data_IF_544247050262
#
_entry.id   IF_544247050262
#
_cell.length_a   1.000
_cell.length_b   1.000
_cell.length_c   1.000
_cell.angle_alpha   90.00
_cell.angle_beta   90.00
_cell.angle_gamma   90.00
#
_symmetry.space_group_name_H-M   'P 1'
#
loop_
_entity.id
_entity.type
_entity.pdbx_description
1 polymer ?
#
# COMPACT_ATOMS: atom_id res chain seq x y z
N UNK A 1 41.06 7.95 55.99
CA UNK A 1 39.62 8.67 56.50
C UNK A 1 39.33 8.60 55.15
N UNK A 2 39.31 10.25 54.44
CA UNK A 2 39.33 10.52 53.26
C UNK A 2 39.72 9.98 52.24
N UNK A 3 40.33 9.12 51.64
CA UNK A 3 40.76 8.00 50.57
C UNK A 3 39.79 6.85 50.66
N UNK A 4 39.06 6.70 52.25
CA UNK A 4 38.02 5.20 52.02
C UNK A 4 35.91 6.17 51.54
N UNK A 5 36.45 7.03 52.16
CA UNK A 5 35.29 8.00 51.92
C UNK A 5 34.68 8.39 50.16
N UNK A 6 35.82 8.83 49.88
CA UNK A 6 36.20 8.84 47.95
C UNK A 6 35.75 7.45 47.57
N UNK A 7 36.44 5.89 48.01
CA UNK A 7 35.87 4.98 47.20
C UNK A 7 34.33 4.82 47.75
N UNK A 8 34.11 4.92 48.91
CA UNK A 8 32.74 4.51 49.21
C UNK A 8 31.79 5.41 48.42
N UNK A 9 31.68 6.68 47.82
CA UNK A 9 31.05 7.25 47.20
C UNK A 9 30.94 7.15 45.58
N UNK A 10 32.56 6.83 45.44
CA UNK A 10 32.38 6.23 43.89
C UNK A 10 31.70 5.04 43.38
N UNK A 11 31.70 3.94 44.65
CA UNK A 11 30.97 2.50 44.35
C UNK A 11 29.05 2.84 44.66
N UNK A 12 29.12 3.98 45.59
CA UNK A 12 27.41 4.49 45.74
C UNK A 12 27.16 5.50 44.15
N UNK A 13 28.09 6.18 43.78
CA UNK A 13 27.69 6.53 41.79
C UNK A 13 27.69 5.62 40.81
N UNK A 14 28.65 4.20 41.34
CA UNK A 14 28.75 3.39 40.23
C UNK A 14 27.25 3.19 39.66
N UNK A 15 25.99 2.97 40.29
CA UNK A 15 25.28 2.80 40.09
C UNK A 15 23.98 4.14 39.43
N UNK A 16 23.64 3.96 37.69
CA UNK A 16 23.22 4.33 37.00
C UNK A 16 23.93 6.03 36.20
N UNK A 17 25.03 5.40 35.57
CA UNK A 17 25.18 6.45 34.53
C UNK A 17 24.42 5.55 33.22
N UNK A 18 23.34 5.43 32.85
CA UNK A 18 22.73 4.81 31.43
C UNK A 18 22.54 6.21 30.74
N UNK A 19 23.77 6.26 29.42
CA UNK A 19 23.94 6.92 28.57
C UNK A 19 23.23 7.13 27.58
N UNK A 20 22.11 5.73 27.56
CA UNK A 20 21.01 5.88 27.22
C UNK A 20 19.95 5.79 27.74
N UNK A 21 18.70 6.61 27.11
CA UNK A 21 17.20 6.47 27.93
C UNK A 21 16.89 4.68 27.62
N UNK A 22 16.95 4.33 26.44
CA UNK A 22 16.46 2.68 26.23
C UNK A 22 17.07 1.83 27.41
N UNK A 23 16.12 1.36 27.85
CA UNK A 23 15.79 -0.10 28.78
C UNK A 23 15.42 -1.17 27.56
N UNK A 24 16.62 -1.78 27.84
CA UNK A 24 16.71 -3.65 27.20
C UNK A 24 16.45 -4.82 28.49
N UNK A 25 15.18 -4.75 28.95
CA UNK A 25 15.41 -5.55 30.04
C UNK A 25 15.53 -6.38 29.71
N UNK A 26 15.85 -7.42 30.84
CA UNK A 26 16.16 -8.95 30.39
C UNK A 26 15.32 -10.04 30.41
N UNK A 27 13.74 -9.43 30.70
CA UNK A 27 12.70 -10.14 30.43
C UNK A 27 11.93 -10.04 28.67
N UNK A 28 12.94 -9.26 28.02
CA UNK A 28 12.40 -9.57 26.58
C UNK A 28 11.79 -8.32 25.93
N UNK A 29 10.68 -7.73 26.23
CA UNK A 29 10.00 -6.69 25.82
C UNK A 29 10.43 -5.29 25.91
N UNK A 30 10.77 -4.98 24.78
CA UNK A 30 11.69 -2.99 25.08
C UNK A 30 10.21 -2.16 24.92
N UNK A 31 10.11 -0.90 25.98
CA UNK A 31 9.14 -0.30 26.13
C UNK A 31 9.77 1.24 25.93
N UNK A 32 9.08 2.14 24.51
CA UNK A 32 9.74 3.10 24.32
C UNK A 32 8.23 4.05 24.95
N UNK A 33 8.70 4.87 26.27
CA UNK A 33 7.85 5.77 26.73
C UNK A 33 6.76 4.92 27.76
N UNK A 34 7.24 3.30 28.01
CA UNK A 34 6.27 2.41 28.60
C UNK A 34 7.46 1.74 29.89
N UNK A 35 7.04 1.34 31.00
CA UNK A 35 7.89 0.47 31.64
C UNK A 35 6.72 -1.13 31.64
N UNK A 36 5.74 -1.06 30.95
CA UNK A 36 5.61 -2.48 31.23
C UNK A 36 4.61 -2.62 29.87
N UNK A 37 6.02 -2.71 29.13
CA UNK A 37 5.05 -3.07 27.49
C UNK A 37 4.36 -4.34 27.15
N UNK A 38 2.90 -4.34 26.37
CA UNK A 38 2.74 -5.59 26.18
C UNK A 38 3.24 -6.43 25.18
N UNK A 39 3.78 -6.18 24.19
CA UNK A 39 4.46 -6.54 23.31
C UNK A 39 5.72 -6.28 22.71
N UNK A 40 6.50 -7.23 22.06
CA UNK A 40 8.00 -7.18 22.09
C UNK A 40 8.64 -5.26 21.81
N UNK A 41 8.04 -4.62 20.62
CA UNK A 41 7.98 -3.56 20.79
C UNK A 41 6.80 -3.11 21.43
N UNK A 42 6.43 -2.03 22.42
CA UNK A 42 5.70 -0.80 22.69
C UNK A 42 6.20 0.13 23.57
N UNK A 43 5.62 1.36 22.00
CA UNK A 43 5.81 2.19 22.00
C UNK A 43 4.63 3.53 22.44
N UNK A 44 4.81 3.92 23.51
CA UNK A 44 4.03 4.89 24.37
C UNK A 44 4.19 6.25 24.10
N UNK A 45 2.75 7.10 23.66
CA UNK A 45 3.77 8.54 23.09
C UNK A 45 2.45 9.06 22.50
N UNK A 46 2.21 10.10 22.98
CA UNK A 46 0.98 11.55 22.77
C UNK A 46 0.77 11.79 21.45
N UNK A 47 2.33 11.81 20.56
CA UNK A 47 3.08 12.19 19.61
C UNK A 47 1.83 12.16 18.36
N UNK A 48 1.56 13.04 17.24
CA UNK A 48 0.92 12.28 16.17
C UNK A 48 1.41 11.49 14.96
N UNK A 49 2.92 11.27 15.59
CA UNK A 49 3.84 10.25 14.53
C UNK A 49 4.18 9.58 15.67
N UNK A 50 4.13 8.04 15.98
CA UNK A 50 4.73 7.64 16.71
C UNK A 50 5.77 6.68 16.42
N UNK A 51 6.09 6.29 15.51
CA UNK A 51 7.03 6.08 15.11
C UNK A 51 7.68 6.93 13.85
N UNK A 52 9.49 7.06 13.24
CA UNK A 52 9.87 7.46 12.38
C UNK A 52 10.82 6.67 12.10
N UNK A 53 10.53 6.33 10.48
CA UNK A 53 11.45 5.27 10.06
C UNK A 53 12.51 6.68 9.50
N UNK A 54 13.50 6.79 9.21
CA UNK A 54 14.43 7.85 8.83
C UNK A 54 15.89 7.68 8.01
N UNK A 55 15.52 7.84 6.72
CA UNK A 55 17.33 7.34 6.00
C UNK A 55 17.83 8.44 5.70
N UNK A 56 18.87 9.27 6.24
CA UNK A 56 19.79 10.69 6.19
C UNK A 56 19.85 10.58 4.33
N UNK A 57 19.85 11.83 4.12
CA UNK A 57 19.99 12.29 2.87
C UNK A 57 21.05 11.32 2.61
N UNK A 58 20.81 10.61 0.93
CA UNK A 58 22.00 10.24 0.76
C UNK A 58 21.86 10.26 -0.82
N UNK A 59 22.07 11.58 -1.99
CA UNK A 59 21.54 11.14 -3.35
C UNK A 59 20.42 10.26 -3.64
N UNK A 60 19.24 10.53 -3.13
CA UNK A 60 17.92 9.47 -3.09
C UNK A 60 17.49 9.80 -4.51
N UNK A 61 17.71 8.99 -5.85
CA UNK A 61 16.79 8.74 -6.78
C UNK A 61 15.34 7.94 -6.63
N UNK A 62 14.24 8.16 -7.38
CA UNK A 62 12.95 8.44 -7.12
C UNK A 62 12.97 6.32 -6.71
N UNK A 63 13.51 5.49 -6.92
CA UNK A 63 13.72 4.29 -7.05
C UNK A 63 14.34 3.70 -5.17
N UNK A 64 14.61 4.62 -4.79
CA UNK A 64 15.53 4.53 -3.15
C UNK A 64 14.90 4.33 -1.91
N UNK A 65 14.07 3.53 -1.27
CA UNK A 65 13.09 3.31 -0.64
C UNK A 65 13.50 3.41 0.80
N UNK A 66 12.32 3.50 1.66
CA UNK A 66 12.41 3.38 3.32
C UNK A 66 11.43 3.02 3.91
N UNK A 67 11.43 2.14 4.76
CA UNK A 67 10.32 0.95 5.06
C UNK A 67 10.35 0.01 6.18
N UNK A 68 9.24 -1.04 6.26
CA UNK A 68 9.31 -1.91 6.86
C UNK A 68 9.16 -3.21 5.77
N UNK A 69 10.03 -4.52 5.98
CA UNK A 69 9.91 -5.58 5.41
C UNK A 69 9.03 -6.79 6.34
N UNK A 70 8.20 -7.69 5.81
CA UNK A 70 7.92 -8.69 6.33
C UNK A 70 8.36 -9.69 6.01
N UNK A 71 9.11 -10.56 6.62
CA UNK A 71 9.52 -12.39 5.95
C UNK A 71 8.18 -13.23 6.10
N UNK A 72 8.71 -14.26 6.01
CA UNK A 72 7.64 -15.12 6.06
C UNK A 72 8.31 -16.81 6.12
N UNK A 73 7.53 -18.24 5.87
CA UNK A 73 7.66 -19.56 5.93
C UNK A 73 9.06 -20.32 5.86
N UNK A 74 9.94 -18.99 5.52
CA UNK A 74 11.37 -20.01 5.63
C UNK A 74 11.81 -19.37 6.98
N UNK A 75 11.53 -18.90 7.26
CA UNK A 75 12.24 -18.01 8.54
C UNK A 75 11.81 -18.90 9.71
N UNK A 76 11.90 -20.19 9.84
CA UNK A 76 11.57 -21.01 11.01
C UNK A 76 12.15 -21.04 12.14
N UNK A 77 13.14 -20.35 12.38
CA UNK A 77 14.34 -20.56 13.51
C UNK A 77 15.46 -19.18 12.96
N UNK A 78 15.67 -18.98 12.48
CA UNK A 78 16.90 -17.73 12.28
C UNK A 78 16.22 -16.83 11.07
N UNK A 79 16.68 -15.51 11.12
CA UNK A 79 16.91 -14.59 10.43
C UNK A 79 17.08 -14.71 9.32
N UNK A 80 16.75 -15.25 7.82
CA UNK A 80 17.39 -15.02 6.75
C UNK A 80 17.03 -13.95 6.21
N UNK A 81 17.53 -13.34 5.23
CA UNK A 81 17.45 -11.68 4.44
C UNK A 81 15.84 -11.76 3.82
N UNK A 82 15.05 -12.98 4.04
CA UNK A 82 13.90 -13.00 2.97
C UNK A 82 13.03 -12.03 3.32
N UNK A 83 12.39 -10.68 2.63
CA UNK A 83 11.92 -10.14 2.78
C UNK A 83 10.75 -10.81 1.81
N UNK A 84 9.08 -10.56 1.95
CA UNK A 84 8.79 -10.93 0.83
C UNK A 84 7.16 -10.07 0.98
N UNK A 85 6.77 -8.81 1.80
CA UNK A 85 6.14 -8.01 1.64
C UNK A 85 6.53 -6.86 2.29
N UNK A 86 6.24 -5.24 2.11
CA UNK A 86 6.27 -4.76 2.96
C UNK A 86 5.69 -3.27 2.76
N UNK A 87 6.07 -2.56 3.72
CA UNK A 87 5.53 -0.41 3.20
C UNK A 87 6.80 0.49 3.18
N UNK A 88 6.42 0.63 2.27
CA UNK A 88 7.64 1.57 2.10
C UNK A 88 7.26 2.89 1.37
N UNK A 89 8.12 4.00 1.43
CA UNK A 89 8.22 5.37 0.87
C UNK A 89 9.56 5.37 0.39
N UNK A 90 9.20 6.01 -0.81
CA UNK A 90 10.20 6.64 -1.71
C UNK A 90 10.21 8.23 -2.03
N UNK A 91 11.12 8.85 -2.31
CA UNK A 91 10.73 9.99 -2.86
C UNK A 91 9.60 10.94 -2.75
N UNK A 92 9.99 12.12 -2.60
CA UNK A 92 8.69 12.91 -2.43
C UNK A 92 7.69 12.70 -1.48
N UNK A 93 7.70 11.65 -0.71
CA UNK A 93 6.61 11.49 0.24
C UNK A 93 5.92 9.97 -0.36
N UNK A 94 6.26 9.63 -1.77
CA UNK A 94 5.75 8.53 -2.52
C UNK A 94 4.95 7.35 -1.32
N UNK A 95 4.28 6.66 -1.22
CA UNK A 95 4.10 5.37 -0.41
C UNK A 95 3.31 4.15 -1.63
N UNK A 96 4.27 2.97 -1.46
CA UNK A 96 3.86 1.77 -1.71
C UNK A 96 3.94 0.66 -1.27
N UNK A 97 2.96 -0.39 -1.71
CA UNK A 97 3.25 -1.82 -0.69
C UNK A 97 3.96 -2.76 -1.76
N UNK A 98 4.49 -3.04 -1.42
CA UNK A 98 6.10 -4.52 -2.34
C UNK A 98 5.44 -5.60 -1.69
N UNK A 99 4.60 -6.74 -2.89
CA UNK A 99 4.95 -7.78 -2.74
C UNK A 99 5.85 -8.75 -3.36
N UNK A 100 6.58 -9.45 -3.04
CA UNK A 100 7.32 -10.60 -3.84
C UNK A 100 6.54 -11.58 -4.39
N UNK A 101 6.78 -11.74 -5.89
CA UNK A 101 6.48 -12.65 -6.86
C UNK A 101 7.70 -13.72 -6.95
N UNK A 102 7.42 -14.43 -6.05
CA UNK A 102 8.83 -15.89 -6.20
C UNK A 102 10.05 -15.28 -5.57
N UNK A 103 10.86 -14.28 -5.34
CA UNK A 103 11.73 -14.01 -5.82
C UNK A 103 12.47 -13.35 -3.94
N UNK A 104 13.46 -13.40 -3.67
CA UNK A 104 13.89 -12.79 -2.28
C UNK A 104 14.34 -11.59 -2.31
N UNK A 105 14.22 -10.64 -3.55
CA UNK A 105 14.47 -8.94 -3.68
C UNK A 105 14.21 -8.21 -3.12
N UNK A 106 12.89 -8.42 -2.44
CA UNK A 106 12.46 -7.21 -2.03
C UNK A 106 13.85 -6.24 -0.63
N UNK A 107 14.53 -7.07 -0.21
CA UNK A 107 15.11 -6.18 0.64
C UNK A 107 16.10 -5.28 0.15
N UNK A 108 16.45 -5.34 -1.40
CA UNK A 108 17.28 -4.36 -2.99
C UNK A 108 16.45 -3.75 -3.03
N UNK A 109 15.43 -4.37 -4.04
CA UNK A 109 14.87 -3.47 -4.90
C UNK A 109 13.19 -3.35 -4.51
N UNK A 110 12.40 -3.46 -3.82
CA UNK A 110 11.14 -3.49 -3.03
C UNK A 110 10.27 -2.23 -4.06
N UNK A 111 10.72 -1.23 -5.00
CA UNK A 111 10.38 -0.48 -5.80
C UNK A 111 9.95 -1.62 -6.84
N UNK A 112 10.71 -2.30 -7.14
CA UNK A 112 10.46 -2.93 -8.66
C UNK A 112 8.92 -3.55 -8.13
N UNK A 113 8.64 -4.31 -7.31
CA UNK A 113 7.88 -5.09 -7.10
C UNK A 113 6.62 -3.98 -5.80
N UNK A 114 6.30 -3.39 -6.20
CA UNK A 114 5.32 -2.22 -6.31
C UNK A 114 3.77 -2.91 -6.67
N UNK A 115 2.75 -3.29 -5.87
CA UNK A 115 1.66 -3.49 -6.44
C UNK A 115 0.61 -2.61 -6.08
N UNK A 116 0.28 -1.41 -5.09
CA UNK A 116 -0.19 -0.53 -4.75
C UNK A 116 0.41 0.82 -4.85
N UNK A 117 0.65 1.41 -5.54
CA UNK A 117 1.65 2.71 -5.34
C UNK A 117 0.19 4.02 -4.99
N UNK A 118 1.16 5.01 -4.21
CA UNK A 118 0.55 6.53 -4.43
C UNK A 118 1.69 7.38 -4.15
N UNK A 119 1.42 7.80 -5.23
CA UNK A 119 2.59 9.51 -5.36
C UNK A 119 2.29 10.26 -4.58
N UNK A 120 3.08 10.73 -4.20
CA UNK A 120 3.71 11.87 -2.83
C UNK A 120 2.80 13.16 -3.38
N UNK A 121 3.27 13.81 -4.77
CA UNK A 121 3.45 14.69 -5.48
C UNK A 121 2.01 15.20 -5.48
N UNK A 122 0.90 14.06 -6.90
CA UNK A 122 -0.52 14.55 -7.23
C UNK A 122 -1.87 13.81 -5.93
N UNK A 123 -1.04 12.75 -5.14
CA UNK A 123 -1.68 11.85 -4.73
C UNK A 123 -2.24 10.74 -5.52
N UNK A 124 -2.15 10.38 -6.82
CA UNK A 124 -2.24 9.30 -7.92
C UNK A 124 -2.03 8.12 -6.68
N UNK A 125 -2.98 7.15 -7.51
CA UNK A 125 -2.97 5.94 -6.83
C UNK A 125 -3.06 5.16 -8.22
N UNK A 126 -1.88 4.14 -8.17
CA UNK A 126 -1.30 3.23 -9.42
C UNK A 126 -1.83 1.72 -8.41
N UNK A 127 -2.10 0.98 -9.43
CA UNK A 127 -2.31 -0.43 -9.40
C UNK A 127 -1.42 -1.04 -10.72
N UNK A 128 -1.02 -1.88 -10.26
CA UNK A 128 0.18 -2.79 -10.99
C UNK A 128 1.03 -1.89 -11.66
N UNK A 129 0.80 -0.23 -11.45
CA UNK A 129 1.92 1.05 -12.30
C UNK A 129 2.55 1.96 -11.13
N UNK A 130 3.41 2.21 -11.43
CA UNK A 130 3.96 3.34 -10.17
C UNK A 130 4.17 4.89 -10.74
N UNK A 131 3.74 4.74 -12.27
CA UNK A 131 3.59 5.91 -13.12
C UNK A 131 2.12 6.51 -13.36
N UNK A 132 1.34 6.86 -12.30
CA UNK A 132 -0.39 7.04 -12.95
C UNK A 132 -0.25 7.79 -13.23
N UNK A 133 -0.98 8.24 -13.76
CA UNK A 133 -1.64 9.72 -14.70
C UNK A 133 -3.12 10.22 -14.93
N UNK A 134 -4.04 9.42 -13.83
CA UNK A 134 -4.88 9.74 -13.25
C UNK A 134 -5.26 9.76 -11.75
N UNK A 135 -6.14 9.71 -10.61
CA UNK A 135 -6.18 10.02 -9.57
C UNK A 135 -6.23 8.69 -9.30
N UNK A 136 -7.16 7.51 -10.05
CA UNK A 136 -6.81 6.21 -9.98
C UNK A 136 -6.49 5.28 -11.34
N UNK A 137 -4.99 4.76 -11.68
CA UNK A 137 -4.73 4.23 -12.64
C UNK A 137 -4.38 2.70 -11.91
N UNK A 138 -5.17 1.62 -12.89
CA UNK A 138 -5.46 0.43 -12.76
C UNK A 138 -4.34 -0.15 -14.29
N UNK A 139 -3.36 -0.71 -14.27
CA UNK A 139 -2.56 -1.68 -15.32
C UNK A 139 -2.69 -2.93 -15.00
N UNK A 140 -4.28 -3.03 -15.26
CA UNK A 140 -4.73 -4.62 -15.59
C UNK A 140 -6.47 -4.69 -15.48
N UNK A 141 -6.67 -5.59 -15.63
CA UNK A 141 -8.00 -6.40 -15.28
C UNK A 141 -8.86 -6.15 -13.96
N UNK A 142 -9.96 -4.91 -13.78
CA UNK A 142 -10.83 -5.03 -12.17
C UNK A 142 -11.81 -6.06 -12.26
N UNK A 143 -11.87 -6.76 -11.35
CA UNK A 143 -13.11 -7.85 -11.18
C UNK A 143 -13.51 -7.10 -9.87
N UNK A 144 -15.22 -6.92 -10.30
CA UNK A 144 -16.06 -6.94 -8.85
C UNK A 144 -17.20 -8.08 -8.78
N UNK A 145 -17.41 -8.06 -7.53
CA UNK A 145 -17.75 -9.44 -7.48
C UNK A 145 -19.55 -9.37 -6.98
N UNK A 146 -19.68 -8.36 -6.63
CA UNK A 146 -20.53 -8.48 -5.19
C UNK A 146 -22.52 -8.21 -5.48
N UNK A 147 -22.99 -8.44 -6.55
CA UNK A 147 -23.80 -8.30 -7.04
C UNK A 147 -23.82 -6.64 -7.94
N UNK A 148 -24.46 -5.75 -7.07
CA UNK A 148 -24.78 -4.22 -7.86
C UNK A 148 -23.06 -3.27 -8.30
N UNK A 149 -22.44 -4.38 -9.12
CA UNK A 149 -21.10 -4.19 -9.76
C UNK A 149 -21.55 -3.21 -10.80
N UNK A 150 -22.35 -1.80 -10.84
CA UNK A 150 -22.17 -0.73 -11.43
C UNK A 150 -20.41 -0.27 -11.95
N UNK A 151 -19.61 -1.02 -12.70
CA UNK A 151 -18.99 -0.12 -12.95
C UNK A 151 -19.48 1.32 -13.57
N UNK A 152 -18.83 2.33 -12.81
CA UNK A 152 -19.55 3.49 -12.74
C UNK A 152 -18.57 4.35 -13.64
N UNK A 153 -18.25 4.23 -15.22
CA UNK A 153 -17.15 5.05 -16.10
C UNK A 153 -18.04 6.09 -16.00
N UNK A 154 -17.77 7.16 -15.34
CA UNK A 154 -18.34 8.37 -15.56
C UNK A 154 -18.09 9.12 -17.26
N UNK A 155 -17.06 8.82 -17.98
CA UNK A 155 -16.52 9.13 -19.38
C UNK A 155 -16.85 7.92 -20.53
N UNK A 156 -17.24 6.85 -19.92
CA UNK A 156 -17.24 5.51 -20.40
C UNK A 156 -16.11 4.71 -20.78
N UNK A 157 -16.13 3.37 -21.91
CA UNK A 157 -14.96 2.33 -21.85
C UNK A 157 -14.78 3.45 -23.13
N UNK A 158 -13.23 3.23 -23.13
CA UNK A 158 -12.25 3.76 -23.95
C UNK A 158 -11.10 2.91 -24.16
N UNK A 159 -10.77 2.34 -25.36
CA UNK A 159 -10.00 1.19 -25.25
C UNK A 159 -9.05 1.84 -26.93
N UNK A 160 -8.06 1.79 -26.98
CA UNK A 160 -7.45 1.63 -27.90
C UNK A 160 -7.38 1.00 -29.39
N UNK A 161 -7.58 -0.28 -28.68
CA UNK A 161 -8.35 -1.18 -30.20
C UNK A 161 -9.61 -1.57 -30.49
N UNK A 162 -10.42 -2.03 -29.33
CA UNK A 162 -11.79 -2.32 -28.82
C UNK A 162 -12.29 -2.13 -27.84
N UNK A 163 -13.04 -1.46 -27.62
CA UNK A 163 -14.01 -1.32 -26.12
C UNK A 163 -15.60 -1.45 -26.46
N UNK A 164 -15.76 -2.67 -25.90
CA UNK A 164 -16.91 -3.80 -25.76
C UNK A 164 -17.63 -3.65 -24.32
N UNK A 165 -18.78 -3.29 -24.33
CA UNK A 165 -19.62 -3.31 -23.17
C UNK A 165 -20.30 -5.34 -23.29
N UNK A 166 -19.75 -5.66 -22.13
CA UNK A 166 -20.18 -7.19 -22.35
C UNK A 166 -21.05 -6.93 -21.10
N UNK A 167 -22.46 -7.30 -21.74
CA UNK A 167 -23.71 -7.44 -20.14
C UNK A 167 -23.96 -9.04 -20.20
N UNK A 168 -23.50 -9.69 -19.53
CA UNK A 168 -23.72 -11.25 -19.55
C UNK A 168 -25.05 -11.71 -18.42
N UNK A 169 -26.23 -11.86 -18.29
CA UNK A 169 -26.76 -12.63 -17.12
C UNK A 169 -26.30 -13.98 -17.29
N UNK A 170 -26.05 -14.51 -16.32
CA UNK A 170 -25.54 -16.12 -16.05
C UNK A 170 -26.44 -17.06 -15.38
N UNK A 171 -27.30 -16.47 -14.80
CA UNK A 171 -28.80 -17.36 -14.50
C UNK A 171 -29.71 -16.85 -15.04
N UNK A 172 -30.71 -17.81 -14.93
CA UNK A 172 -32.32 -17.57 -15.44
C UNK A 172 -33.21 -16.74 -14.81
N UNK A 173 -32.50 -16.03 -13.52
CA UNK A 173 -33.08 -14.79 -13.31
C UNK A 173 -32.36 -13.49 -13.75
N UNK A 174 -31.47 -13.58 -14.51
CA UNK A 174 -30.06 -12.28 -14.40
C UNK A 174 -30.84 -11.63 -15.58
N UNK A 175 -30.54 -10.45 -15.39
CA UNK A 175 -31.30 -9.60 -16.67
C UNK A 175 -30.14 -8.40 -17.16
N UNK A 176 -29.77 -8.46 -18.40
CA UNK A 176 -28.83 -7.39 -19.06
C UNK A 176 -29.41 -6.16 -19.97
N UNK A 177 -29.24 -4.93 -19.58
CA UNK A 177 -29.84 -3.96 -19.68
C UNK A 177 -28.96 -2.87 -19.72
N UNK A 178 -29.68 -1.56 -20.62
CA UNK A 178 -28.48 -1.00 -20.86
C UNK A 178 -29.84 0.54 -21.00
N UNK A 179 -29.80 1.19 -19.88
CA UNK A 179 -30.87 2.39 -19.17
C UNK A 179 -30.29 3.91 -20.05
N UNK A 180 -30.85 4.00 -21.66
CA UNK A 180 -30.39 5.47 -21.70
C UNK A 180 -31.42 6.13 -21.21
N UNK A 181 -31.12 7.35 -20.50
CA UNK A 181 -32.15 8.32 -19.82
C UNK A 181 -31.23 9.43 -18.80
N UNK A 182 -32.32 10.49 -18.68
CA UNK A 182 -32.21 11.41 -17.52
C UNK A 182 -33.30 11.77 -16.85
N UNK A 183 -33.34 12.25 -15.17
CA UNK A 183 -34.56 12.72 -14.57
C UNK A 183 -35.20 11.15 -14.51
N UNK A 184 -36.40 11.71 -12.90
CA UNK A 184 -36.80 10.75 -12.43
C UNK A 184 -37.88 9.92 -13.01
N UNK A 185 -38.03 9.79 -14.77
CA UNK A 185 -38.80 8.63 -15.53
C UNK A 185 -38.36 8.38 -16.21
N UNK A 186 -37.96 7.45 -16.38
CA UNK A 186 -37.74 6.29 -17.99
C UNK A 186 -38.09 6.59 -18.69
N UNK A 187 -37.84 7.07 -19.77
CA UNK A 187 -38.81 6.46 -21.14
C UNK A 187 -38.06 5.78 -22.15
N UNK A 188 -37.86 4.11 -22.39
CA UNK A 188 -37.18 3.61 -23.08
C UNK A 188 -36.81 4.14 -24.75
N UNK A 189 -37.50 5.01 -24.88
CA UNK A 189 -37.80 5.19 -26.38
C UNK A 189 -36.83 5.67 -27.12
N UNK A 190 -35.71 5.91 -26.96
CA UNK A 190 -34.37 6.70 -27.98
C UNK A 190 -33.28 5.82 -27.77
N UNK A 191 -33.11 4.65 -28.46
CA UNK A 191 -31.80 4.39 -28.72
C UNK A 191 -31.84 5.09 -30.74
N UNK A 192 -30.51 5.93 -30.63
CA UNK A 192 -30.08 6.35 -32.05
C UNK A 192 -28.80 5.66 -32.40
N UNK A 193 -29.30 4.42 -33.58
CA UNK A 193 -28.11 4.06 -34.47
C UNK A 193 -28.07 4.39 -35.75
N UNK A 194 -27.16 5.61 -35.88
CA UNK A 194 -26.99 5.99 -37.24
C UNK A 194 -25.83 5.55 -38.19
N UNK A 195 -26.04 4.46 -39.32
CA UNK A 195 -24.93 4.44 -40.22
C UNK A 195 -24.57 5.42 -40.57
N UNK A 196 -23.39 5.35 -40.64
CA UNK A 196 -22.97 6.10 -42.57
C UNK A 196 -23.73 5.75 -43.89
N UNK A 197 -24.29 6.64 -44.36
CA UNK A 197 -24.82 6.32 -45.62
C UNK A 197 -24.60 5.26 -46.28
N UNK A 198 -25.54 4.25 -46.59
CA UNK A 198 -25.19 3.25 -47.49
C UNK A 198 -24.68 1.68 -47.03
N UNK A 199 -24.72 1.66 -45.86
CA UNK A 199 -24.06 0.13 -44.78
C UNK A 199 -25.87 -0.80 -44.86
N UNK A 200 -26.47 -1.54 -44.91
CA UNK A 200 -27.17 -2.53 -45.11
C UNK A 200 -27.03 -3.53 -43.70
N UNK A 201 -27.75 -3.57 -42.58
CA UNK A 201 -27.38 -4.69 -41.53
C UNK A 201 -28.39 -6.32 -42.04
N UNK A 202 -26.99 -6.37 -41.91
CA UNK A 202 -27.18 -8.00 -42.37
C UNK A 202 -26.98 -8.80 -41.24
N UNK A 203 -28.30 -8.49 -40.96
CA UNK A 203 -28.91 -10.14 -39.53
C UNK A 203 -28.91 -11.26 -40.57
N UNK A 204 -27.72 -12.28 -39.95
CA UNK A 204 -27.66 -13.81 -40.67
C UNK A 204 -28.51 -14.64 -39.62
#
# INVERSE_FOLDING_TARGET
>A
MKKIFTLLASLLIAFSLNAQTNTFPTTGNTGIGTLNPAFNLDIFNNATTLLRLHRPNSALNSTTPVGIGFSHRGDANQPTGDTRAGIYSSYNGDLFFAAANGVTDLATSPFQYSRLFIEGTDGYIGIGTTNPTQLLHVKGNILSTNGTSAIILGHGIRANNRAELFLNAESSNDVSEIFFGYGPSYDETKIRWEFPIGELMTVS
#
